data_IF_571736435440
#
_entry.id   IF_571736435440
#
_cell.length_a   1.000
_cell.length_b   1.000
_cell.length_c   1.000
_cell.angle_alpha   90.00
_cell.angle_beta   90.00
_cell.angle_gamma   90.00
#
_symmetry.space_group_name_H-M   'P 1'
#
loop_
_entity.id
_entity.type
_entity.pdbx_description
1 polymer ?
#
# COMPACT_ATOMS: atom_id res chain seq x y z
N UNK A 1 -6.85 4.28 2.91
CA UNK A 1 -5.58 4.32 2.25
C UNK A 1 -4.64 5.72 2.63
N UNK A 2 -3.67 5.90 3.41
CA UNK A 2 -2.54 7.06 3.78
C UNK A 2 -1.11 6.34 2.58
N UNK A 3 -1.18 7.34 1.60
CA UNK A 3 0.22 7.32 0.79
C UNK A 3 0.63 8.53 0.48
N UNK A 4 1.87 8.74 0.27
CA UNK A 4 2.46 9.91 -0.02
C UNK A 4 3.69 9.66 -1.02
N UNK A 5 3.73 10.44 -2.12
CA UNK A 5 4.62 10.63 -3.33
C UNK A 5 4.66 11.73 -2.97
N UNK A 6 6.42 11.57 -3.30
CA UNK A 6 7.01 13.00 -3.46
C UNK A 6 7.94 12.99 -5.13
N UNK A 7 7.63 13.59 -6.21
CA UNK A 7 7.87 13.44 -7.50
C UNK A 7 8.96 14.15 -7.36
N UNK A 8 10.35 13.73 -7.60
CA UNK A 8 11.45 14.37 -8.47
C UNK A 8 11.44 13.83 -10.27
N UNK A 9 11.62 14.99 -10.85
CA UNK A 9 11.73 14.55 -12.71
C UNK A 9 10.89 13.05 -12.83
N UNK A 10 9.50 13.00 -12.37
CA UNK A 10 8.80 12.21 -12.63
C UNK A 10 8.94 10.73 -11.85
N UNK A 11 9.84 10.42 -10.91
CA UNK A 11 9.94 9.42 -10.01
C UNK A 11 9.77 10.03 -8.35
N UNK A 12 9.23 8.99 -7.60
CA UNK A 12 8.95 9.50 -6.28
C UNK A 12 9.45 8.44 -5.27
N UNK A 13 10.04 8.87 -4.10
CA UNK A 13 9.88 7.94 -2.90
C UNK A 13 8.43 7.58 -2.49
N UNK A 14 7.68 6.64 -2.33
CA UNK A 14 6.35 5.95 -2.02
C UNK A 14 6.35 5.64 -0.35
N UNK A 15 5.06 5.78 0.58
CA UNK A 15 5.13 4.94 1.62
C UNK A 15 3.65 5.13 2.16
N UNK A 16 3.23 4.51 2.84
CA UNK A 16 1.84 4.88 3.38
C UNK A 16 1.42 3.57 4.28
N UNK A 17 -0.02 3.84 4.86
CA UNK A 17 -0.61 2.85 5.86
C UNK A 17 -1.86 2.18 5.11
N UNK A 18 -2.10 1.17 4.91
CA UNK A 18 -3.45 0.15 4.39
C UNK A 18 -3.97 -0.29 5.98
N UNK A 19 -5.46 -0.32 5.81
CA UNK A 19 -5.85 -1.03 6.96
C UNK A 19 -6.87 -1.54 6.58
N UNK A 20 -7.25 -2.80 6.41
CA UNK A 20 -8.05 -3.81 6.06
C UNK A 20 -8.55 -4.31 7.18
N UNK A 21 -9.81 -3.87 6.86
CA UNK A 21 -11.11 -4.30 7.93
C UNK A 21 -11.91 -5.72 7.34
N UNK A 22 -12.35 -6.63 7.79
CA UNK A 22 -12.61 -7.97 7.52
C UNK A 22 -14.38 -7.75 8.07
N UNK A 23 -15.07 -8.67 6.99
CA UNK A 23 -16.76 -8.81 7.90
C UNK A 23 -16.61 -9.32 8.97
N UNK A 24 -15.71 -9.68 9.75
CA UNK A 24 -16.33 -10.29 10.94
C UNK A 24 -15.68 -9.10 12.12
N UNK A 25 -15.34 -7.78 11.61
CA UNK A 25 -14.77 -6.37 12.25
C UNK A 25 -13.50 -6.60 12.54
N UNK A 26 -12.72 -7.63 12.29
CA UNK A 26 -11.59 -8.24 12.22
C UNK A 26 -10.47 -6.61 11.86
N UNK A 27 -9.37 -6.26 12.15
CA UNK A 27 -8.76 -5.39 11.27
C UNK A 27 -7.20 -5.83 11.49
N UNK A 28 -6.61 -5.60 10.48
CA UNK A 28 -5.04 -5.73 10.03
C UNK A 28 -4.50 -4.39 9.19
N UNK A 29 -3.42 -3.81 10.16
CA UNK A 29 -2.45 -2.66 9.93
C UNK A 29 -1.55 -2.97 9.00
N UNK A 30 -0.85 -2.20 7.70
CA UNK A 30 -0.01 -2.51 7.39
C UNK A 30 1.01 -1.30 7.24
N UNK A 31 2.21 -1.44 6.66
CA UNK A 31 3.27 -0.17 6.45
C UNK A 31 3.75 -0.38 5.24
N UNK A 32 3.58 0.96 4.52
CA UNK A 32 4.19 0.52 3.03
C UNK A 32 5.67 1.38 3.19
N UNK A 33 6.68 0.39 3.16
CA UNK A 33 8.17 1.34 3.13
C UNK A 33 9.06 1.38 1.87
N UNK A 34 9.99 2.20 2.13
CA UNK A 34 10.67 2.46 0.68
C UNK A 34 9.93 2.07 -0.87
N UNK A 35 8.80 2.35 -0.65
CA UNK A 35 8.30 2.10 -1.77
C UNK A 35 8.95 2.95 -3.21
N UNK A 36 8.32 2.83 -4.20
CA UNK A 36 9.27 3.55 -5.55
C UNK A 36 7.44 4.13 -6.26
N UNK A 37 7.69 5.20 -6.65
CA UNK A 37 6.50 5.41 -7.13
C UNK A 37 7.27 6.51 -8.86
N UNK A 38 6.45 5.95 -9.87
CA UNK A 38 6.67 6.75 -11.53
C UNK A 38 5.82 6.73 -11.94
N UNK A 39 5.69 8.08 -12.82
CA UNK A 39 4.30 8.91 -13.18
C UNK A 39 5.49 9.57 -14.69
N UNK A 40 4.62 9.06 -15.83
CA UNK A 40 4.67 9.73 -16.41
C UNK A 40 3.37 10.68 -16.88
N UNK A 41 3.03 11.75 -17.70
CA UNK A 41 2.10 12.83 -17.88
C UNK A 41 1.02 12.78 -17.70
N UNK A 42 0.30 11.36 -17.93
CA UNK A 42 -0.90 10.72 -17.51
C UNK A 42 -1.34 9.57 -16.74
N UNK A 43 -0.25 8.93 -16.37
CA UNK A 43 -0.08 7.23 -15.60
C UNK A 43 0.82 7.61 -14.74
N UNK A 44 1.09 6.73 -13.86
CA UNK A 44 1.58 6.92 -12.61
C UNK A 44 1.28 4.82 -12.27
N UNK A 45 2.74 4.33 -11.88
CA UNK A 45 2.63 3.37 -11.22
C UNK A 45 3.30 3.38 -9.54
N UNK A 46 3.18 2.61 -9.19
CA UNK A 46 3.38 2.12 -7.89
C UNK A 46 4.05 0.89 -6.88
N UNK A 47 5.36 1.03 -6.51
CA UNK A 47 5.88 -0.47 -5.98
C UNK A 47 6.24 0.22 -4.21
N UNK A 48 5.18 -1.08 -3.20
CA UNK A 48 6.73 -1.25 -2.28
C UNK A 48 6.33 -2.03 -1.54
N UNK A 49 7.60 -2.68 -0.80
CA UNK A 49 7.48 -3.79 0.50
C UNK A 49 6.53 -3.54 0.97
N UNK A 50 5.65 -4.19 1.95
CA UNK A 50 4.69 -4.13 2.92
C UNK A 50 5.15 -4.98 4.03
N UNK A 51 4.84 -4.40 5.26
CA UNK A 51 4.60 -5.10 6.87
C UNK A 51 3.41 -5.27 7.30
N UNK A 52 3.27 -6.20 7.83
CA UNK A 52 1.80 -6.02 8.83
C UNK A 52 2.81 -5.79 10.02
N UNK A 53 1.67 -4.28 10.85
CA UNK A 53 2.67 -3.62 11.94
C UNK A 53 1.36 -3.95 13.51
N UNK A 54 0.29 -4.84 12.68
CA UNK A 54 -0.55 -5.25 13.77
C UNK A 54 -1.78 -5.61 13.29
N UNK A 55 -2.78 -6.15 14.75
CA UNK A 55 -4.11 -6.36 13.92
C UNK A 55 -4.77 -6.16 15.29
N UNK A 56 -6.36 -6.38 15.24
CA UNK A 56 -7.11 -7.04 16.06
C UNK A 56 -8.38 -7.84 15.70
N UNK A 57 -8.85 -8.52 16.63
CA UNK A 57 -9.43 -9.80 16.82
C UNK A 57 -9.35 -10.95 16.18
N UNK A 58 -9.38 -11.78 15.35
CA UNK A 58 -8.60 -12.85 14.62
C UNK A 58 -7.04 -12.15 14.42
N UNK A 59 -6.55 -11.24 14.27
CA UNK A 59 -5.44 -10.72 13.66
C UNK A 59 -4.87 -10.30 14.83
N UNK A 60 -5.10 -10.70 15.79
CA UNK A 60 -4.31 -10.39 17.13
C UNK A 60 -2.97 -10.55 16.73
N UNK A 61 -1.53 -9.86 17.52
CA UNK A 61 -0.57 -10.04 17.70
C UNK A 61 -0.17 -10.67 15.83
N UNK A 62 -0.71 -10.14 14.50
CA UNK A 62 -0.40 -10.77 13.41
C UNK A 62 0.66 -10.23 12.70
N UNK A 63 1.80 -11.12 12.20
CA UNK A 63 3.27 -10.47 11.67
C UNK A 63 2.92 -10.99 10.31
N UNK A 64 3.78 -9.73 9.23
CA UNK A 64 3.38 -10.57 8.13
C UNK A 64 4.35 -9.50 7.02
N UNK A 65 4.59 -10.40 5.83
CA UNK A 65 4.73 -9.08 4.83
C UNK A 65 4.13 -9.80 3.44
N UNK A 66 4.77 -8.69 2.50
CA UNK A 66 4.27 -8.59 1.30
C UNK A 66 4.64 -7.55 0.25
N UNK A 67 3.85 -7.54 -0.96
CA UNK A 67 3.99 -6.53 -1.86
C UNK A 67 2.86 -5.59 -2.30
N UNK A 68 3.10 -4.34 -2.27
CA UNK A 68 2.02 -3.70 -2.68
C UNK A 68 2.37 -3.24 -4.20
N UNK A 69 0.93 -3.29 -5.62
CA UNK A 69 1.63 -2.38 -6.74
C UNK A 69 0.47 -1.62 -6.74
N UNK A 70 0.20 -0.71 -7.45
CA UNK A 70 -0.61 0.32 -7.54
C UNK A 70 -0.39 0.50 -8.86
N UNK A 71 -1.08 1.15 -9.85
CA UNK A 71 -1.66 1.82 -11.02
C UNK A 71 -2.62 2.96 -11.48
N UNK A 72 -2.15 3.91 -11.64
CA UNK A 72 -3.15 5.24 -12.01
C UNK A 72 -3.40 5.22 -13.33
N UNK A 73 -4.34 5.18 -14.07
CA UNK A 73 -4.00 5.45 -16.29
C UNK A 73 -4.78 6.64 -16.15
N UNK A 74 -5.36 7.63 -15.34
CA UNK A 74 -5.74 8.46 -15.57
C UNK A 74 -4.96 10.23 -14.77
N UNK A 75 -5.78 11.22 -15.08
CA UNK A 75 -4.60 12.27 -14.40
C UNK A 75 -4.78 12.06 -13.03
N UNK A 76 -3.63 13.09 -12.75
CA UNK A 76 -3.24 13.45 -10.66
C UNK A 76 -4.50 13.12 -10.15
N UNK A 77 -4.94 12.62 -8.84
CA UNK A 77 -6.09 12.28 -8.74
C UNK A 77 -7.38 11.28 -8.61
N UNK A 78 -6.98 11.07 -10.39
CA UNK A 78 -8.00 9.64 -10.65
C UNK A 78 -7.51 8.55 -10.07
N UNK A 79 -8.75 7.46 -9.79
CA UNK A 79 -8.52 6.34 -9.17
C UNK A 79 -7.31 5.50 -9.75
N UNK A 80 -7.06 5.04 -8.24
CA UNK A 80 -5.81 3.65 -8.75
C UNK A 80 -6.11 2.67 -8.35
N UNK A 81 -5.61 1.64 -9.40
CA UNK A 81 -5.84 -0.04 -8.98
C UNK A 81 -4.64 -0.48 -8.33
N UNK A 82 -5.20 -0.79 -7.15
CA UNK A 82 -4.21 -1.29 -6.08
C UNK A 82 -4.02 -2.63 -6.08
N UNK A 83 -3.08 -3.19 -5.86
CA UNK A 83 -3.23 -5.00 -5.58
C UNK A 83 -2.07 -5.17 -4.43
N UNK A 84 -2.57 -6.24 -3.73
CA UNK A 84 -2.05 -6.22 -1.74
C UNK A 84 -1.62 -8.23 -2.43
N UNK A 85 -0.07 -8.30 -2.24
CA UNK A 85 -0.26 -9.90 -2.27
C UNK A 85 0.76 -9.51 -0.31
N UNK A 86 -0.11 -10.69 0.43
CA UNK A 86 0.73 -10.69 1.81
C UNK A 86 0.49 -11.60 2.21
N UNK A 87 1.49 -11.73 2.69
CA UNK A 87 1.89 -13.30 3.78
C UNK A 87 1.51 -12.93 5.22
N UNK A 88 0.34 -13.72 5.74
CA UNK A 88 0.00 -12.95 7.00
C UNK A 88 -0.15 -14.59 8.20
N UNK A 89 0.78 -14.42 9.50
CA UNK A 89 0.67 -15.36 10.15
C UNK A 89 0.51 -14.88 11.73
N UNK A 90 -0.84 -15.31 12.33
CA UNK A 90 -1.47 -15.34 13.73
C UNK A 90 -1.12 -16.53 14.28
#
# INVERSE_FOLDING_TARGET
>A
MLGNVDYTNGSGDFFGFVTFTFADGSKLATRMTAGKAKTDTASATFTSPLSVIGGTGSYTNARGYGRFTGERKDQLGGQVEAHFDLKVTT
#
